data_IF_921962547780
#
_entry.id   IF_921962547780
#
_cell.length_a   1.000
_cell.length_b   1.000
_cell.length_c   1.000
_cell.angle_alpha   90.00
_cell.angle_beta   90.00
_cell.angle_gamma   90.00
#
_symmetry.space_group_name_H-M   'P 1'
#
loop_
_entity.id
_entity.type
_entity.pdbx_description
1 polymer ?
#
# COMPACT_ATOMS: atom_id res chain seq x y z
N UNK A 1 21.14 6.48 35.41
CA UNK A 1 20.72 5.89 34.53
C UNK A 1 19.31 6.18 34.32
N UNK A 2 18.38 5.56 35.00
CA UNK A 2 16.95 5.18 35.03
C UNK A 2 16.14 6.69 35.16
N UNK A 3 16.53 7.37 36.12
CA UNK A 3 16.09 8.93 36.19
C UNK A 3 16.26 9.28 34.90
N UNK A 4 17.17 9.36 33.71
CA UNK A 4 17.55 10.26 33.00
C UNK A 4 16.37 9.48 31.61
N UNK A 5 15.85 7.70 31.42
CA UNK A 5 15.11 7.84 30.44
C UNK A 5 13.47 7.86 31.60
N UNK A 6 13.40 7.54 32.36
CA UNK A 6 11.74 8.01 32.75
C UNK A 6 11.10 9.81 32.47
N UNK A 7 12.68 10.75 32.38
CA UNK A 7 12.30 12.40 32.12
C UNK A 7 12.08 12.44 30.52
N UNK A 8 12.88 11.66 29.39
CA UNK A 8 12.98 11.56 28.47
C UNK A 8 11.42 10.96 27.68
N UNK A 9 10.69 9.99 28.57
CA UNK A 9 9.64 9.49 28.40
C UNK A 9 8.71 10.25 28.87
N UNK A 10 8.43 11.24 29.72
CA UNK A 10 7.64 12.23 30.29
C UNK A 10 8.17 12.92 28.79
N UNK A 11 9.06 13.35 28.37
CA UNK A 11 8.81 14.91 27.41
C UNK A 11 8.36 14.47 26.58
N UNK A 12 8.51 13.04 25.84
CA UNK A 12 8.33 12.28 24.58
C UNK A 12 6.94 12.01 25.45
N UNK A 13 6.07 11.83 25.79
CA UNK A 13 4.75 11.68 25.93
C UNK A 13 3.81 13.48 26.32
N UNK A 14 4.82 14.38 26.38
CA UNK A 14 3.84 15.29 26.07
C UNK A 14 3.56 16.01 24.98
N UNK A 15 5.10 15.67 24.21
CA UNK A 15 5.05 15.98 22.95
C UNK A 15 4.09 15.39 21.80
N UNK A 16 3.75 14.32 22.06
CA UNK A 16 2.69 13.13 21.75
C UNK A 16 1.48 13.34 21.81
N UNK A 17 1.19 14.22 23.35
CA UNK A 17 -0.08 13.75 23.47
C UNK A 17 -1.40 14.57 22.75
N UNK A 18 -0.78 15.90 21.82
CA UNK A 18 -1.76 16.46 20.46
C UNK A 18 -2.18 15.63 19.86
N UNK A 19 -1.72 14.63 19.74
CA UNK A 19 -1.79 13.50 18.77
C UNK A 19 -2.69 12.50 18.90
N UNK A 20 -3.34 12.33 19.92
CA UNK A 20 -4.20 11.66 20.05
C UNK A 20 -5.50 13.15 20.09
N UNK A 21 -6.39 13.56 20.18
CA UNK A 21 -6.96 14.66 20.40
C UNK A 21 -7.44 15.33 19.18
N UNK A 22 -6.30 15.46 17.92
CA UNK A 22 -7.05 15.98 16.98
C UNK A 22 -7.48 15.38 16.14
N UNK A 23 -8.58 15.80 15.41
CA UNK A 23 -9.34 15.28 14.23
C UNK A 23 -8.19 14.90 12.86
N UNK A 24 -7.92 13.58 12.89
CA UNK A 24 -7.37 12.80 11.82
C UNK A 24 -8.80 12.19 10.43
N UNK A 25 -9.69 12.63 10.24
CA UNK A 25 -10.84 12.48 9.52
C UNK A 25 -10.26 11.69 7.95
N UNK A 26 -9.12 12.04 7.20
CA UNK A 26 -8.90 11.19 6.33
C UNK A 26 -8.00 10.09 6.35
N UNK A 27 -7.03 10.10 7.59
CA UNK A 27 -6.48 8.95 8.11
C UNK A 27 -7.37 8.08 8.38
N UNK A 28 -8.16 8.35 9.15
CA UNK A 28 -9.35 7.22 9.36
C UNK A 28 -10.20 6.65 8.89
N UNK A 29 -10.55 7.67 7.90
CA UNK A 29 -11.05 6.92 6.27
C UNK A 29 -9.97 5.99 5.72
N UNK A 30 -9.15 6.42 5.50
CA UNK A 30 -7.68 5.19 4.72
C UNK A 30 -7.88 4.13 5.07
N UNK A 31 -7.06 4.56 6.90
CA UNK A 31 -7.38 3.17 7.84
C UNK A 31 -8.92 1.90 7.58
N UNK A 32 -9.65 2.72 7.58
CA UNK A 32 -11.20 2.15 6.98
C UNK A 32 -11.15 1.13 5.84
N UNK A 33 -10.95 2.04 4.83
CA UNK A 33 -10.42 1.06 3.58
C UNK A 33 -9.30 -0.02 3.60
N UNK A 34 -8.08 0.38 4.38
CA UNK A 34 -7.35 -0.99 4.43
C UNK A 34 -8.18 -2.38 5.41
N UNK A 35 -9.15 -1.68 6.40
CA UNK A 35 -10.02 -2.77 6.88
C UNK A 35 -10.54 -3.65 5.83
N UNK A 36 -11.72 -3.27 4.66
CA UNK A 36 -12.32 -3.61 3.85
C UNK A 36 -11.24 -4.72 2.94
N UNK A 37 -10.26 -4.35 2.93
CA UNK A 37 -9.00 -4.73 2.05
C UNK A 37 -8.49 -6.25 2.66
N UNK A 38 -8.28 -5.87 3.98
CA UNK A 38 -8.45 -7.39 4.33
C UNK A 38 -9.41 -8.14 4.61
N UNK A 39 -10.55 -7.71 5.05
CA UNK A 39 -12.00 -9.10 5.05
C UNK A 39 -12.06 -8.98 4.04
N UNK A 40 -12.01 -8.38 2.95
CA UNK A 40 -12.32 -8.92 1.64
C UNK A 40 -10.82 -9.91 1.04
N UNK A 41 -9.42 -10.09 1.83
CA UNK A 41 -8.92 -10.44 1.35
C UNK A 41 -8.20 -10.15 0.04
N UNK A 42 -8.16 -9.13 -0.11
CA UNK A 42 -7.26 -7.88 -1.26
C UNK A 42 -6.01 -7.75 -0.55
N UNK A 43 -4.93 -8.30 -0.82
CA UNK A 43 -3.27 -8.24 -0.08
C UNK A 43 -2.88 -8.39 -1.13
N UNK A 44 -1.62 -7.57 -1.88
CA UNK A 44 -1.66 -6.18 -1.60
C UNK A 44 -3.13 -5.18 -1.85
N UNK A 45 -2.97 -4.69 -0.65
CA UNK A 45 -4.45 -3.48 -1.05
C UNK A 45 -4.44 -2.75 -2.14
N UNK A 46 -5.66 -3.00 -3.38
CA UNK A 46 -4.91 -2.19 -4.70
C UNK A 46 -6.47 -0.87 -4.93
N UNK A 47 -7.46 -1.28 -4.19
CA UNK A 47 -8.66 -0.51 -4.84
C UNK A 47 -9.34 -0.29 -3.24
N UNK A 48 -10.04 0.79 -3.22
CA UNK A 48 -10.54 1.47 -2.02
C UNK A 48 -11.67 2.16 -2.40
N UNK A 49 -13.35 1.40 -2.24
CA UNK A 49 -14.27 1.80 -2.91
C UNK A 49 -14.69 3.43 -2.29
N UNK A 50 -14.05 3.18 -1.18
CA UNK A 50 -15.01 4.34 -0.36
C UNK A 50 -14.34 5.68 -0.43
N UNK A 51 -13.05 5.95 -1.22
CA UNK A 51 -11.97 7.19 -1.29
C UNK A 51 -13.51 7.55 -2.78
N UNK A 52 -12.50 9.23 -2.62
CA UNK A 52 -12.99 9.96 -4.22
C UNK A 52 -14.67 9.80 -3.77
N UNK A 53 -15.48 10.32 -2.97
CA UNK A 53 -16.70 10.88 -2.51
C UNK A 53 -17.49 9.13 -2.75
N UNK A 54 -16.64 7.81 -2.65
CA UNK A 54 -17.65 6.62 -2.85
C UNK A 54 -17.36 6.36 -3.97
N UNK A 55 -16.78 6.73 -5.20
CA UNK A 55 -16.57 6.19 -6.43
C UNK A 55 -15.04 5.53 -6.60
N UNK A 56 -14.31 5.26 -5.17
CA UNK A 56 -13.34 4.81 -5.25
C UNK A 56 -12.31 4.95 -6.18
N UNK A 57 -10.78 4.50 -5.72
CA UNK A 57 -9.77 5.18 -5.81
C UNK A 57 -8.36 4.34 -6.17
N UNK A 58 -7.65 4.50 -6.14
CA UNK A 58 -6.68 3.27 -6.22
C UNK A 58 -5.02 3.76 -5.38
N UNK A 59 -6.24 4.29 -4.29
CA UNK A 59 -5.01 5.08 -2.65
C UNK A 59 -4.00 4.14 -2.77
N UNK A 60 -3.72 2.62 -2.30
CA UNK A 60 -2.89 2.42 -2.09
C UNK A 60 -1.46 1.46 -2.92
N UNK A 61 -1.67 2.07 -4.14
CA UNK A 61 -0.47 1.63 -5.20
C UNK A 61 0.46 2.94 -5.08
N UNK A 62 0.14 3.92 -4.68
CA UNK A 62 0.30 5.21 -4.84
C UNK A 62 1.09 6.15 -3.48
N UNK A 63 0.50 5.43 -2.22
CA UNK A 63 0.67 5.92 -0.90
C UNK A 63 1.32 4.55 -0.33
N UNK A 64 2.65 5.17 0.45
CA UNK A 64 3.35 3.98 1.45
C UNK A 64 1.91 3.20 2.25
N UNK A 65 2.29 2.53 2.38
CA UNK A 65 1.12 1.48 2.57
C UNK A 65 1.73 0.58 4.28
N UNK A 66 2.68 0.55 4.35
CA UNK A 66 2.99 0.43 5.55
C UNK A 66 2.03 0.76 6.97
N UNK A 67 2.46 2.03 7.20
CA UNK A 67 1.47 2.74 8.55
C UNK A 67 -0.05 2.14 8.67
N UNK A 68 -0.58 2.29 7.62
CA UNK A 68 -1.90 1.39 7.21
C UNK A 68 -2.09 -0.12 7.80
N UNK A 69 -0.80 -0.36 7.24
CA UNK A 69 -0.94 -2.13 7.75
C UNK A 69 -0.35 -2.49 9.24
N UNK A 70 0.13 -1.42 9.86
CA UNK A 70 0.19 -1.66 10.94
C UNK A 70 -0.64 -0.98 11.88
N UNK A 71 -1.57 -0.08 11.46
CA UNK A 71 -2.88 0.46 12.01
C UNK A 71 -3.47 -0.41 12.17
N UNK A 72 -4.15 -1.19 10.89
CA UNK A 72 -4.96 -2.48 10.84
C UNK A 72 -4.75 -3.49 11.53
N UNK A 73 -3.25 -3.66 11.64
CA UNK A 73 -3.22 -4.84 13.10
C UNK A 73 -3.47 -4.16 14.19
N UNK A 74 -3.79 -3.15 14.72
CA UNK A 74 -3.78 -2.15 15.92
C UNK A 74 -5.52 -2.00 16.23
N UNK A 75 -6.38 -1.39 15.08
CA UNK A 75 -7.04 -1.46 14.97
C UNK A 75 -7.71 -3.21 15.18
N UNK A 76 -7.46 -3.84 14.72
CA UNK A 76 -7.84 -5.21 15.10
C UNK A 76 -7.80 -5.93 16.27
N UNK A 77 -6.59 -5.35 16.96
CA UNK A 77 -6.75 -5.43 18.39
C UNK A 77 -7.53 -4.57 19.37
N UNK A 78 -8.02 -3.51 19.33
CA UNK A 78 -8.10 -2.35 20.03
C UNK A 78 -9.54 -2.02 19.64
N UNK A 79 -10.04 -2.39 18.67
CA UNK A 79 -11.37 -1.40 18.08
C UNK A 79 -12.06 -0.34 17.78
N UNK A 80 -10.54 0.02 18.13
CA UNK A 80 -10.88 1.58 18.26
C UNK A 80 -9.97 2.28 16.59
N UNK A 81 -10.49 2.70 16.01
CA UNK A 81 -10.29 3.90 15.04
C UNK A 81 -9.50 5.07 15.30
N UNK A 82 -10.11 5.69 16.21
CA UNK A 82 -9.17 7.06 16.40
C UNK A 82 -7.58 6.79 16.93
N UNK A 83 -7.69 5.59 18.44
CA UNK A 83 -6.32 5.43 18.41
C UNK A 83 -5.61 4.83 17.66
N UNK A 84 -5.89 4.08 16.34
CA UNK A 84 -4.95 3.41 15.70
C UNK A 84 -4.44 4.52 14.76
N UNK A 85 -5.59 5.06 14.25
CA UNK A 85 -4.91 6.56 13.46
C UNK A 85 -3.88 7.35 13.98
N UNK A 86 -4.17 7.62 15.13
CA UNK A 86 -3.25 8.66 15.99
C UNK A 86 -2.02 7.91 15.71
N UNK A 87 -1.66 6.24 16.42
CA UNK A 87 -0.61 5.46 16.22
C UNK A 87 0.75 5.69 15.19
N UNK A 88 -0.45 5.44 13.57
CA UNK A 88 -0.05 5.69 12.34
C UNK A 88 1.44 6.64 12.17
N UNK A 89 0.76 7.69 12.66
CA UNK A 89 1.63 8.91 12.73
C UNK A 89 3.52 9.08 13.08
N UNK A 90 3.22 7.64 14.51
CA UNK A 90 4.53 7.38 15.23
C UNK A 90 5.38 6.63 14.11
N UNK A 91 4.41 5.50 13.02
CA UNK A 91 5.75 4.42 12.94
C UNK A 91 6.44 4.92 11.77
N UNK A 92 6.45 6.03 10.86
CA UNK A 92 7.63 6.60 10.55
C UNK A 92 9.16 6.76 11.35
N UNK A 93 8.35 7.71 11.90
CA UNK A 93 9.69 7.86 13.30
C UNK A 93 10.61 7.11 14.13
N UNK A 94 9.57 6.18 14.18
CA UNK A 94 10.66 4.40 15.10
C UNK A 94 10.74 3.70 13.85
N UNK A 95 10.07 4.21 12.64
CA UNK A 95 11.27 3.36 11.89
C UNK A 95 12.47 4.12 11.37
N UNK A 96 12.36 5.44 11.53
CA UNK A 96 13.77 5.76 10.96
C UNK A 96 14.58 5.90 12.42
N UNK A 97 13.82 5.60 13.65
CA UNK A 97 15.19 5.17 14.52
C UNK A 97 15.85 4.19 13.98
N UNK A 98 15.14 2.40 13.48
CA UNK A 98 15.38 1.29 13.68
C UNK A 98 16.52 1.81 12.21
N UNK A 99 16.57 2.25 11.16
CA UNK A 99 17.28 2.61 9.81
C UNK A 99 18.65 3.15 10.36
N UNK A 100 18.69 4.37 11.49
CA UNK A 100 19.67 4.79 11.56
C UNK A 100 20.51 3.53 12.93
N UNK A 101 19.60 2.43 13.11
CA UNK A 101 20.68 1.62 14.15
C UNK A 101 21.24 0.93 13.17
N UNK A 102 20.46 0.39 12.26
CA UNK A 102 20.73 -0.55 11.21
C UNK A 102 22.31 0.06 10.67
N UNK A 103 22.26 1.34 10.37
CA UNK A 103 23.32 2.02 9.59
C UNK A 103 24.56 2.45 9.79
N UNK A 104 24.13 2.33 11.68
CA UNK A 104 25.95 2.81 12.22
C UNK A 104 25.95 1.39 12.67
N UNK A 105 25.44 0.03 12.97
CA UNK A 105 26.10 -1.03 13.01
C UNK A 105 26.80 -1.45 11.92
N UNK A 106 25.77 -0.95 10.52
CA UNK A 106 26.42 -1.09 9.59
C UNK A 106 27.85 -1.05 9.00
N UNK A 107 28.37 0.37 9.67
CA UNK A 107 29.45 1.46 9.45
C UNK A 107 30.65 1.05 10.33
N UNK A 108 29.38 0.39 11.72
CA UNK A 108 31.09 -0.19 12.35
C UNK A 108 31.60 -1.69 12.38
N UNK A 109 30.53 -2.22 11.33
CA UNK A 109 31.28 -3.91 10.96
C UNK A 109 30.60 -3.74 9.56
N UNK A 110 31.30 -3.95 8.37
CA UNK A 110 30.88 -4.50 6.97
C UNK A 110 30.62 -5.87 6.72
N UNK A 111 29.78 -6.50 6.95
CA UNK A 111 29.26 -7.65 6.82
C UNK A 111 28.03 -8.14 6.51
N UNK A 112 27.98 -9.03 6.04
CA UNK A 112 26.69 -9.38 5.20
C UNK A 112 25.68 -9.18 6.40
N UNK A 113 25.36 -9.92 7.49
CA UNK A 113 24.08 -9.86 8.56
C UNK A 113 23.61 -8.15 8.57
N UNK A 114 24.84 -7.33 8.75
CA UNK A 114 24.53 -6.15 8.71
C UNK A 114 23.88 -4.91 7.49
N UNK A 115 24.16 -5.96 6.56
CA UNK A 115 23.98 -5.14 5.08
C UNK A 115 22.57 -5.76 4.63
N UNK A 116 22.06 -6.81 5.48
CA UNK A 116 20.63 -7.36 5.61
C UNK A 116 19.56 -6.86 6.30
N UNK A 117 20.25 -6.14 7.72
CA UNK A 117 19.43 -5.17 8.83
C UNK A 117 19.47 -3.91 7.89
N UNK A 118 20.27 -3.69 7.20
CA UNK A 118 20.18 -1.92 6.47
C UNK A 118 19.51 -2.36 5.28
N UNK A 119 19.05 -3.11 4.60
CA UNK A 119 18.62 -3.69 3.35
C UNK A 119 16.94 -3.48 3.57
N UNK A 120 16.39 -4.37 4.78
CA UNK A 120 15.46 -4.36 5.30
C UNK A 120 15.13 -3.17 6.21
N UNK A 121 15.67 -2.75 6.73
CA UNK A 121 15.31 -1.51 7.23
C UNK A 121 15.26 -0.31 6.32
N UNK A 122 16.04 0.32 5.22
CA UNK A 122 15.86 0.33 4.14
C UNK A 122 14.47 0.11 3.58
N UNK A 123 13.53 -1.13 3.47
CA UNK A 123 12.48 -1.40 2.48
C UNK A 123 11.69 -0.67 3.64
N UNK A 124 11.36 -1.01 5.01
CA UNK A 124 10.69 -0.38 5.94
C UNK A 124 9.94 0.83 6.20
N UNK A 125 11.52 1.82 5.66
CA UNK A 125 11.78 3.24 5.34
C UNK A 125 10.93 3.58 4.79
N UNK A 126 11.43 3.21 3.41
CA UNK A 126 10.65 3.79 1.58
C UNK A 126 8.88 3.18 2.01
N UNK A 127 8.63 2.19 2.79
CA UNK A 127 7.30 1.83 2.49
C UNK A 127 6.37 2.40 3.74
N UNK A 128 7.27 3.30 4.62
CA UNK A 128 6.78 4.16 5.90
C UNK A 128 6.09 5.21 5.53
N UNK A 129 7.33 6.24 4.43
CA UNK A 129 7.07 7.76 4.63
C UNK A 129 7.97 8.27 3.35
N UNK A 130 7.43 8.30 2.14
CA UNK A 130 8.60 8.88 1.06
C UNK A 130 9.45 9.76 1.51
N UNK A 131 9.12 10.85 2.44
CA UNK A 131 9.83 12.34 2.44
C UNK A 131 10.89 12.10 3.84
N UNK A 132 10.61 11.40 4.62
CA UNK A 132 11.55 10.93 5.54
C UNK A 132 12.37 9.99 5.11
N UNK A 133 11.80 8.80 3.84
CA UNK A 133 12.83 7.86 3.40
C UNK A 133 13.86 8.56 2.55
N UNK A 134 13.49 9.75 1.68
CA UNK A 134 14.35 11.02 0.92
C UNK A 134 15.66 11.26 1.94
N UNK A 135 15.06 11.94 3.13
CA UNK A 135 15.82 12.81 3.71
C UNK A 135 17.41 11.64 4.09
N UNK A 136 16.98 10.38 4.89
CA UNK A 136 17.48 9.70 5.52
C UNK A 136 18.54 8.42 4.66
N UNK A 137 18.00 9.08 3.67
CA UNK A 137 18.96 7.84 2.50
C UNK A 137 20.00 8.81 1.72
N UNK A 138 19.20 9.90 1.40
CA UNK A 138 20.52 10.90 1.31
C UNK A 138 21.50 11.55 2.23
N UNK A 139 21.06 11.31 3.34
CA UNK A 139 22.31 11.64 4.46
C UNK A 139 23.45 10.33 4.62
N UNK A 140 22.60 8.98 4.51
CA UNK A 140 22.91 7.73 4.49
C UNK A 140 24.15 7.69 3.24
N UNK A 141 24.00 8.36 2.21
CA UNK A 141 24.22 8.52 1.08
C UNK A 141 25.90 9.33 1.09
N UNK A 142 25.55 10.32 1.25
CA UNK A 142 26.67 11.21 1.90
C UNK A 142 27.51 10.89 2.58
N UNK A 143 27.39 10.18 3.63
CA UNK A 143 28.05 9.90 4.86
C UNK A 143 28.90 8.34 4.62
N UNK A 144 28.09 7.23 3.14
CA UNK A 144 28.97 6.40 3.21
C UNK A 144 30.06 6.95 1.97
N UNK A 145 29.68 8.03 0.96
CA UNK A 145 30.50 8.59 0.73
C UNK A 145 32.16 9.07 1.03
N UNK A 146 31.59 9.60 2.53
CA UNK A 146 32.34 10.06 2.83
C UNK A 146 33.23 8.99 4.28
N UNK A 147 32.99 8.00 4.78
CA UNK A 147 33.13 7.17 5.00
C UNK A 147 34.02 6.33 3.85
N UNK A 148 33.74 5.83 2.87
CA UNK A 148 34.72 5.59 1.85
C UNK A 148 35.66 6.54 1.71
N UNK A 149 35.98 7.49 1.73
CA UNK A 149 36.83 8.82 1.06
C UNK A 149 38.05 8.50 2.35
N UNK A 150 37.67 8.04 3.71
CA UNK A 150 38.38 7.78 5.11
C UNK A 150 39.04 6.31 4.57
N UNK A 151 38.50 5.27 4.30
CA UNK A 151 38.64 3.83 4.94
C UNK A 151 39.03 3.32 3.33
N UNK A 152 38.50 3.58 2.83
CA UNK A 152 38.95 3.34 1.00
C UNK A 152 39.25 1.62 0.69
N UNK A 153 37.84 1.26 1.37
CA UNK A 153 37.50 -0.10 0.47
C UNK A 153 36.30 0.03 0.45
N UNK A 154 36.65 -0.81 -0.92
CA UNK A 154 35.01 -1.32 -1.85
C UNK A 154 34.53 -1.88 -1.52
N UNK A 155 34.50 -2.58 -0.28
CA UNK A 155 33.63 -3.73 0.24
C UNK A 155 32.32 -2.54 0.50
N UNK A 156 32.69 -1.13 1.66
CA UNK A 156 31.76 -0.16 1.89
C UNK A 156 30.23 -0.17 0.58
N UNK A 157 31.32 0.23 -0.63
CA UNK A 157 30.29 1.02 -1.45
C UNK A 157 29.68 -0.75 -2.16
N UNK A 158 30.01 -1.44 -2.05
CA UNK A 158 29.13 -3.21 -2.70
C UNK A 158 27.88 -3.44 -2.12
N UNK A 159 28.15 -3.37 -0.42
CA UNK A 159 27.65 -3.87 0.14
C UNK A 159 26.47 -2.73 1.09
N UNK A 160 26.90 -1.39 0.56
CA UNK A 160 25.71 -0.42 0.54
C UNK A 160 24.47 -0.70 -0.58
N UNK A 161 25.54 -0.41 -1.75
CA UNK A 161 24.97 -0.68 -2.95
C UNK A 161 23.92 -1.75 -2.99
N UNK A 162 24.42 -2.88 -2.35
CA UNK A 162 23.57 -4.06 -2.46
C UNK A 162 22.45 -4.02 -1.62
N UNK A 163 22.56 -3.12 -0.52
CA UNK A 163 21.41 -3.27 0.94
C UNK A 163 20.21 -2.36 0.25
N UNK A 164 20.77 -1.32 -0.66
CA UNK A 164 20.10 -0.18 -0.96
C UNK A 164 19.07 -0.84 -2.66
N UNK A 165 19.88 -1.60 -3.10
CA UNK A 165 18.73 -2.71 -4.11
C UNK A 165 18.04 -3.34 -4.01
N UNK A 166 18.46 -4.45 -2.76
CA UNK A 166 17.62 -5.26 -2.07
C UNK A 166 16.16 -4.37 -0.83
N UNK A 167 16.59 -3.23 -0.37
CA UNK A 167 15.90 -3.03 0.27
C UNK A 167 14.61 -2.05 -0.71
N UNK A 168 14.98 -1.09 -1.87
CA UNK A 168 14.03 -1.13 -3.27
C UNK A 168 13.12 -2.18 -3.57
N UNK A 169 14.16 -3.36 -3.95
CA UNK A 169 13.48 -4.15 -4.74
C UNK A 169 12.55 -4.83 -3.32
N UNK A 170 12.79 -4.86 -2.28
CA UNK A 170 11.22 -5.87 -1.12
C UNK A 170 10.44 -4.64 -1.57
N UNK A 171 10.50 -3.88 -1.89
CA UNK A 171 9.61 -1.92 -1.84
C UNK A 171 8.89 -2.25 -3.60
N UNK A 172 9.43 -3.16 -4.21
CA UNK A 172 8.82 -3.26 -5.52
C UNK A 172 7.31 -2.99 -5.89
N UNK A 173 6.73 -3.82 -5.24
CA UNK A 173 4.95 -3.72 -4.91
C UNK A 173 4.67 -2.79 -5.27
N UNK A 174 5.53 -1.66 -4.28
CA UNK A 174 4.77 -0.11 -4.12
C UNK A 174 5.03 0.43 -5.37
N UNK A 175 6.61 0.54 -4.85
CA UNK A 175 7.24 1.54 -5.81
C UNK A 175 6.97 1.76 -7.01
N UNK A 176 7.60 0.20 -7.64
CA UNK A 176 7.25 0.36 -9.24
C UNK A 176 5.78 0.56 -9.97
N UNK A 177 4.56 0.40 -8.95
CA UNK A 177 3.13 1.14 -9.31
C UNK A 177 3.67 2.69 -9.59
N UNK A 178 4.08 3.51 -8.32
CA UNK A 178 4.08 4.57 -7.73
C UNK A 178 4.55 5.26 -9.06
N UNK A 179 5.93 4.40 -9.69
CA UNK A 179 6.85 5.64 -10.25
C UNK A 179 6.23 5.55 -11.87
N UNK A 180 5.90 4.40 -12.21
CA UNK A 180 5.41 3.67 -13.75
C UNK A 180 4.05 4.25 -14.07
N UNK A 181 2.90 4.15 -13.21
CA UNK A 181 1.46 4.32 -12.82
C UNK A 181 1.22 5.58 -12.25
N UNK A 182 1.78 6.46 -11.41
CA UNK A 182 1.64 8.08 -11.06
C UNK A 182 1.03 8.74 -12.11
N UNK A 183 1.01 8.89 -13.37
CA UNK A 183 0.46 9.38 -14.34
C UNK A 183 -0.85 9.00 -14.75
N UNK A 184 -1.57 8.02 -14.17
CA UNK A 184 -2.69 7.79 -14.42
C UNK A 184 -3.79 8.33 -13.14
N UNK A 185 -3.60 9.01 -12.34
CA UNK A 185 -3.96 9.78 -11.14
C UNK A 185 -3.80 11.16 -11.57
N UNK A 186 -4.57 12.15 -11.17
CA UNK A 186 -4.26 13.55 -11.07
C UNK A 186 -3.65 13.96 -9.60
N UNK A 187 -2.27 14.24 -10.25
CA UNK A 187 -1.46 14.80 -9.43
C UNK A 187 -1.50 15.98 -8.18
N UNK A 188 -2.34 16.63 -8.45
CA UNK A 188 -2.90 17.27 -7.58
C UNK A 188 -3.20 17.36 -6.19
N UNK A 189 -2.11 17.40 -5.60
CA UNK A 189 -2.14 17.42 -3.71
C UNK A 189 -2.77 18.24 -3.17
N UNK A 190 -4.04 17.38 -3.05
CA UNK A 190 -4.93 17.79 -2.45
C UNK A 190 -5.26 16.78 -0.80
N UNK A 191 -4.80 16.92 0.78
CA UNK A 191 -4.64 16.16 1.49
C UNK A 191 -6.62 15.83 2.32
N UNK A 192 -7.10 15.30 1.69
CA UNK A 192 -8.71 15.24 1.41
C UNK A 192 -8.93 13.89 0.96
N UNK A 193 -10.08 13.90 1.33
CA UNK A 193 -10.39 12.20 0.69
C UNK A 193 -10.96 12.20 -1.08
N UNK A 194 -9.96 13.33 -1.58
CA UNK A 194 -10.11 13.10 -3.17
C UNK A 194 -9.12 12.76 -3.67
N UNK A 195 -7.73 12.01 -2.21
CA UNK A 195 -6.55 11.59 -3.20
C UNK A 195 -6.80 10.71 -3.58
N UNK A 196 -5.89 10.71 -4.99
CA UNK A 196 -5.27 9.81 -6.08
C UNK A 196 -6.23 9.76 -6.97
N UNK A 197 -7.58 10.85 -7.72
CA UNK A 197 -8.51 10.45 -8.38
C UNK A 197 -7.72 10.13 -10.11
N UNK A 198 -8.34 9.17 -10.71
CA UNK A 198 -8.09 8.52 -11.87
C UNK A 198 -8.08 9.84 -13.13
N UNK A 199 -7.38 9.82 -13.80
CA UNK A 199 -7.31 10.92 -14.77
C UNK A 199 -8.59 10.51 -16.11
N UNK A 200 -9.67 9.49 -16.19
CA UNK A 200 -10.34 9.28 -16.81
C UNK A 200 -11.42 9.86 -16.33
N UNK A 201 -11.45 10.54 -15.02
CA UNK A 201 -12.31 11.39 -14.24
C UNK A 201 -11.71 12.86 -14.52
N UNK A 202 -12.22 13.50 -15.67
CA UNK A 202 -12.22 14.77 -16.07
C UNK A 202 -12.46 15.96 -14.74
N UNK A 203 -13.43 15.47 -13.86
CA UNK A 203 -13.78 16.37 -12.77
C UNK A 203 -13.91 15.89 -11.55
N UNK A 204 -13.84 16.34 -10.38
CA UNK A 204 -14.08 16.30 -9.33
C UNK A 204 -15.36 15.85 -8.97
N UNK A 205 -15.66 14.93 -8.34
CA UNK A 205 -17.18 14.56 -7.93
C UNK A 205 -18.01 15.91 -6.72
N UNK A 206 -18.65 16.36 -6.99
CA UNK A 206 -19.68 17.61 -6.47
C UNK A 206 -20.29 17.04 -5.26
N UNK A 207 -20.59 15.35 -5.17
CA UNK A 207 -21.87 15.00 -4.37
C UNK A 207 -21.20 13.22 -3.99
N UNK A 208 -21.27 13.27 -2.74
CA UNK A 208 -21.15 11.43 -2.64
C UNK A 208 -22.16 10.26 -3.63
N UNK A 209 -21.61 9.37 -3.70
CA UNK A 209 -22.27 8.55 -4.18
C UNK A 209 -23.39 7.53 -3.35
N UNK A 210 -24.43 8.54 -3.50
CA UNK A 210 -25.40 7.21 -2.50
C UNK A 210 -26.12 6.44 -2.89
N UNK A 211 -26.14 6.58 -4.38
CA UNK A 211 -26.50 5.52 -5.06
C UNK A 211 -25.19 4.23 -5.60
N UNK A 212 -25.33 3.21 -5.92
CA UNK A 212 -23.80 2.49 -6.42
C UNK A 212 -24.37 2.32 -7.81
N UNK A 213 -25.47 2.77 -8.75
CA UNK A 213 -25.66 2.48 -10.03
C UNK A 213 -27.25 3.43 -10.29
N UNK A 214 -26.88 4.00 -11.43
CA UNK A 214 -27.72 4.93 -11.76
C UNK A 214 -28.10 4.22 -13.35
N UNK A 215 -29.61 3.88 -13.67
CA UNK A 215 -30.45 3.90 -14.68
C UNK A 215 -30.19 5.09 -15.37
N UNK A 216 -29.22 5.28 -16.75
CA UNK A 216 -29.25 6.48 -17.55
C UNK A 216 -30.57 6.21 -18.54
N UNK A 217 -31.04 5.34 -19.40
CA UNK A 217 -32.17 5.04 -20.16
C UNK A 217 -32.99 3.47 -19.93
N UNK A 218 -33.73 3.54 -20.12
CA UNK A 218 -34.46 2.05 -20.08
C UNK A 218 -35.19 1.76 -18.90
N UNK A 219 -35.63 0.40 -18.73
CA UNK A 219 -36.13 0.25 -17.74
C UNK A 219 -35.89 -1.14 -16.57
N UNK A 220 -35.21 -1.38 -15.46
CA UNK A 220 -34.38 -2.81 -14.89
C UNK A 220 -34.57 -2.76 -13.62
N UNK A 221 -34.93 -4.01 -13.09
CA UNK A 221 -34.69 -3.98 -11.89
C UNK A 221 -33.81 -4.46 -11.06
N UNK A 222 -32.64 -3.69 -10.67
CA UNK A 222 -31.60 -4.22 -9.54
C UNK A 222 -31.93 -5.02 -8.61
N UNK A 223 -31.26 -6.26 -8.09
CA UNK A 223 -31.21 -6.74 -6.92
C UNK A 223 -29.74 -7.16 -6.78
N UNK A 224 -29.54 -7.58 -5.43
CA UNK A 224 -28.58 -8.81 -5.24
C UNK A 224 -27.76 -7.81 -5.44
N UNK A 225 -27.13 -6.74 -4.93
CA UNK A 225 -26.16 -6.07 -5.28
C UNK A 225 -25.19 -6.17 -4.07
N UNK A 226 -23.91 -6.81 -4.49
CA UNK A 226 -22.88 -6.84 -3.14
C UNK A 226 -21.38 -6.03 -4.24
N UNK A 227 -21.21 -5.14 -3.15
CA UNK A 227 -19.50 -4.81 -3.11
C UNK A 227 -18.62 -4.58 -2.50
N UNK A 228 -17.82 -5.41 -2.85
CA UNK A 228 -16.10 -5.77 -1.87
C UNK A 228 -15.11 -4.70 -2.54
N UNK A 229 -14.10 -4.56 -1.72
CA UNK A 229 -12.90 -3.36 -2.07
C UNK A 229 -12.43 -3.88 -3.40
N UNK A 230 -12.17 -4.70 -4.46
CA UNK A 230 -11.91 -5.08 -5.59
C UNK A 230 -12.80 -5.70 -6.63
N UNK A 231 -14.29 -5.81 -6.34
CA UNK A 231 -15.03 -6.51 -7.20
C UNK A 231 -16.40 -6.36 -6.42
N UNK A 232 -17.18 -6.46 -7.30
CA UNK A 232 -18.49 -6.05 -7.46
C UNK A 232 -19.71 -6.97 -8.12
N UNK A 233 -20.88 -7.26 -7.43
CA UNK A 233 -21.65 -8.41 -8.74
C UNK A 233 -23.02 -7.42 -8.19
N UNK A 234 -24.28 -7.97 -9.11
CA UNK A 234 -25.67 -7.67 -8.65
C UNK A 234 -26.63 -8.49 -10.29
N UNK A 235 -27.51 -8.59 -9.88
CA UNK A 235 -28.36 -9.21 -10.73
C UNK A 235 -29.24 -8.38 -11.03
N UNK A 236 -29.70 -8.17 -12.59
CA UNK A 236 -30.65 -7.41 -13.12
C UNK A 236 -32.02 -7.65 -14.23
N UNK A 237 -33.70 -7.49 -13.94
CA UNK A 237 -34.28 -7.83 -14.48
C UNK A 237 -34.38 -6.41 -16.19
N UNK A 238 -34.25 -6.66 -16.87
CA UNK A 238 -34.06 -5.74 -18.27
C UNK A 238 -35.07 -6.09 -18.77
N UNK A 239 -36.24 -5.14 -19.18
CA UNK A 239 -37.86 -4.65 -19.55
C UNK A 239 -37.34 -4.63 -21.26
N UNK A 240 -36.16 -3.68 -21.08
CA UNK A 240 -35.64 -2.99 -22.49
C UNK A 240 -33.83 -2.56 -22.65
N UNK A 241 -33.57 -2.98 -23.93
CA UNK A 241 -32.70 -1.98 -23.85
C UNK A 241 -32.03 -1.23 -22.92
N UNK A 242 -31.36 -1.24 -22.15
CA UNK A 242 -31.04 -0.16 -21.26
C UNK A 242 -29.49 0.05 -20.58
N UNK A 243 -28.95 0.91 -20.27
CA UNK A 243 -28.24 1.98 -20.19
C UNK A 243 -27.74 2.12 -18.78
N UNK A 244 -26.59 1.34 -17.51
CA UNK A 244 -26.61 1.54 -16.66
C UNK A 244 -25.13 1.65 -16.23
N UNK A 245 -25.06 3.12 -15.23
CA UNK A 245 -23.54 3.62 -14.92
C UNK A 245 -23.50 3.18 -13.41
N UNK A 246 -22.03 2.76 -13.20
CA UNK A 246 -22.10 2.18 -12.28
C UNK A 246 -21.29 3.50 -11.31
N UNK A 247 -21.30 3.78 -9.77
CA UNK A 247 -20.57 4.79 -8.93
C UNK A 247 -19.39 4.38 -8.85
N UNK A 248 -18.57 3.99 -9.66
CA UNK A 248 -17.20 3.72 -9.92
C UNK A 248 -16.37 4.04 -11.09
N UNK A 249 -15.08 4.99 -10.35
CA UNK A 249 -14.14 5.44 -11.07
C UNK A 249 -13.53 4.05 -11.88
N UNK A 250 -13.42 3.98 -13.49
CA UNK A 250 -12.76 3.53 -14.14
C UNK A 250 -11.30 3.39 -13.54
N UNK A 251 -10.58 2.66 -13.83
CA UNK A 251 -8.83 2.68 -13.88
C UNK A 251 -8.30 1.42 -14.39
N UNK A 252 -7.12 1.26 -14.93
CA UNK A 252 -6.71 0.14 -16.06
C UNK A 252 -6.74 -1.27 -15.33
N UNK A 253 -7.17 -1.70 -16.04
CA UNK A 253 -7.65 -3.61 -15.39
C UNK A 253 -8.82 -3.96 -14.65
N UNK A 254 -10.11 -2.85 -14.67
CA UNK A 254 -11.55 -3.57 -14.33
C UNK A 254 -11.42 -3.94 -15.59
N UNK A 255 -12.26 -4.77 -14.93
CA UNK A 255 -12.77 -5.86 -16.05
C UNK A 255 -14.29 -5.98 -16.07
N UNK A 256 -15.09 -6.67 -16.72
CA UNK A 256 -16.85 -6.60 -16.53
C UNK A 256 -17.19 -8.11 -17.22
N UNK A 257 -17.88 -8.93 -16.62
CA UNK A 257 -18.33 -10.05 -17.00
C UNK A 257 -19.80 -9.43 -16.78
N UNK A 258 -20.57 -9.90 -17.84
CA UNK A 258 -22.12 -9.88 -17.93
C UNK A 258 -22.51 -11.38 -18.36
N UNK A 259 -23.63 -12.21 -17.83
CA UNK A 259 -23.40 -13.68 -17.78
C UNK A 259 -22.38 -14.35 -17.90
N UNK A 260 -21.07 -13.92 -17.11
CA UNK A 260 -20.08 -14.70 -17.48
C UNK A 260 -18.94 -14.28 -18.20
N UNK A 261 -19.34 -13.95 -19.71
CA UNK A 261 -18.56 -13.48 -20.41
C UNK A 261 -18.04 -11.81 -20.41
N UNK A 262 -16.62 -11.95 -20.54
CA UNK A 262 -16.22 -10.28 -20.61
C UNK A 262 -16.42 -9.57 -21.71
N UNK A 263 -17.04 -8.65 -21.07
CA UNK A 263 -17.67 -7.58 -21.82
C UNK A 263 -17.35 -6.18 -21.59
N UNK A 264 -17.09 -5.52 -23.08
CA UNK A 264 -16.44 -3.97 -23.18
C UNK A 264 -17.49 -3.05 -22.74
N UNK A 265 -17.29 -1.98 -22.30
CA UNK A 265 -18.31 -1.22 -21.37
C UNK A 265 -17.44 0.43 -21.38
N UNK A 266 -18.13 1.58 -21.32
CA UNK A 266 -17.95 2.89 -21.97
C UNK A 266 -17.46 3.40 -20.90
N UNK A 267 -17.00 4.14 -20.88
CA UNK A 267 -16.28 5.47 -19.52
C UNK A 267 -15.60 6.82 -19.85
N UNK A 268 -15.41 6.92 -21.39
CA UNK A 268 -15.12 7.82 -21.83
C UNK A 268 -16.15 9.05 -21.78
N UNK A 269 -17.62 8.56 -22.14
CA UNK A 269 -18.30 9.85 -22.31
C UNK A 269 -19.12 10.43 -21.03
N UNK A 270 -18.35 10.36 -19.98
CA UNK A 270 -18.91 11.28 -19.07
C UNK A 270 -17.67 11.77 -18.09
N UNK A 271 -18.31 12.45 -17.31
CA UNK A 271 -16.76 13.75 -17.05
C UNK A 271 -16.71 13.13 -15.69
N UNK A 272 -16.92 12.48 -14.71
CA UNK A 272 -15.93 11.41 -13.68
C UNK A 272 -15.63 9.85 -14.32
N UNK A 273 -15.60 9.62 -14.90
CA UNK A 273 -14.85 8.71 -15.88
C UNK A 273 -15.52 7.25 -15.24
N UNK A 274 -16.85 7.43 -15.11
CA UNK A 274 -17.81 6.64 -14.53
C UNK A 274 -17.74 5.07 -15.48
N UNK A 275 -18.33 3.59 -14.95
CA UNK A 275 -17.89 2.84 -16.11
C UNK A 275 -19.47 2.67 -16.08
N UNK A 276 -20.14 2.62 -17.92
CA UNK A 276 -21.17 2.64 -18.30
C UNK A 276 -21.71 1.19 -19.14
N UNK A 277 -22.40 0.44 -18.66
CA UNK A 277 -22.50 -0.94 -19.51
C UNK A 277 -24.15 -0.96 -19.99
N UNK A 278 -24.02 -1.55 -21.37
CA UNK A 278 -25.46 -1.50 -21.86
C UNK A 278 -25.36 -2.85 -21.76
N UNK A 279 -26.90 -2.89 -21.37
CA UNK A 279 -27.75 -4.44 -21.10
C UNK A 279 -28.98 -4.27 -22.18
N UNK A 280 -28.80 -6.09 -22.52
CA UNK A 280 -29.96 -6.28 -23.67
C UNK A 280 -31.29 -6.38 -22.83
N UNK A 281 -32.60 -7.13 -23.53
CA UNK A 281 -33.66 -7.54 -22.47
C UNK A 281 -32.94 -9.14 -21.90
N UNK A 282 -33.80 -9.60 -20.97
CA UNK A 282 -33.66 -10.21 -20.30
C UNK A 282 -33.34 -10.33 -18.67
N UNK A 283 -33.01 -11.06 -18.24
CA UNK A 283 -32.17 -11.49 -16.87
C UNK A 283 -30.59 -11.54 -16.88
N UNK A 284 -30.31 -10.73 -16.20
CA UNK A 284 -28.55 -10.77 -16.62
C UNK A 284 -27.91 -10.55 -15.02
N UNK A 285 -26.76 -11.67 -14.84
CA UNK A 285 -25.62 -11.75 -14.01
C UNK A 285 -24.32 -10.38 -14.17
N UNK A 286 -24.42 -9.46 -13.73
CA UNK A 286 -23.23 -8.70 -13.50
C UNK A 286 -22.59 -8.90 -12.78
N UNK A 287 -21.15 -9.19 -12.80
CA UNK A 287 -19.78 -8.91 -12.22
C UNK A 287 -19.04 -8.31 -12.70
N UNK A 288 -18.17 -7.47 -11.44
CA UNK A 288 -16.92 -6.70 -12.22
C UNK A 288 -16.01 -7.05 -11.48
N UNK A 289 -14.44 -6.72 -11.69
CA UNK A 289 -13.17 -7.06 -10.68
C UNK A 289 -12.04 -6.60 -11.06
N UNK A 290 -11.41 -5.32 -10.27
CA UNK A 290 -10.07 -4.73 -10.36
C UNK A 290 -9.08 -6.17 -10.68
N UNK A 291 -8.27 -6.44 -11.66
CA UNK A 291 -7.05 -6.98 -11.56
C UNK A 291 -5.96 -6.24 -11.49
N UNK A 292 -4.74 -7.03 -11.14
CA UNK A 292 -3.75 -6.31 -11.20
C UNK A 292 -2.87 -6.52 -13.28
N UNK A 293 -2.11 -5.16 -12.98
CA UNK A 293 -1.70 -4.87 -14.26
C UNK A 293 -0.30 -6.12 -14.49
N UNK A 294 0.00 -6.27 -16.03
CA UNK A 294 1.19 -7.12 -15.87
C UNK A 294 2.73 -6.02 -14.99
N UNK A 295 2.12 -4.78 -15.04
CA UNK A 295 3.45 -4.13 -14.30
C UNK A 295 3.43 -4.63 -12.96
N UNK A 296 2.12 -4.44 -12.26
CA UNK A 296 2.12 -4.85 -10.49
C UNK A 296 2.23 -6.26 -10.25
N UNK A 297 2.19 -7.59 -11.19
CA UNK A 297 1.89 -8.75 -11.30
C UNK A 297 3.69 -8.79 -11.00
N UNK A 298 4.00 -8.22 -12.16
CA UNK A 298 5.83 -8.07 -11.67
C UNK A 298 6.52 -7.80 -10.67
N UNK A 299 5.92 -6.30 -9.98
CA UNK A 299 6.18 -6.00 -9.07
C UNK A 299 6.16 -7.00 -8.08
N UNK A 300 5.00 -7.76 -7.50
CA UNK A 300 4.56 -8.50 -6.44
C UNK A 300 5.63 -9.30 -6.54
N UNK A 301 5.88 -9.83 -7.68
CA UNK A 301 7.26 -10.89 -7.47
C UNK A 301 8.43 -10.62 -7.10
N UNK A 302 8.81 -9.41 -7.54
CA UNK A 302 10.34 -8.89 -6.90
C UNK A 302 10.38 -8.60 -5.83
N UNK A 303 9.18 -8.34 -4.98
CA UNK A 303 9.28 -8.03 -3.97
C UNK A 303 9.37 -9.71 -2.92
N UNK A 304 8.34 -10.28 -3.77
CA UNK A 304 8.29 -11.59 -3.16
C UNK A 304 9.55 -12.72 -3.19
N UNK A 305 10.43 -12.61 -4.29
CA UNK A 305 11.71 -13.29 -4.66
C UNK A 305 12.47 -12.53 -3.46
N UNK A 306 12.54 -11.36 -3.79
CA UNK A 306 13.65 -10.83 -3.10
C UNK A 306 13.49 -11.04 -1.16
N UNK A 307 12.22 -11.52 -0.61
CA UNK A 307 12.32 -11.30 0.49
C UNK A 307 12.54 -12.81 0.29
N UNK A 308 12.26 -13.91 -0.11
CA UNK A 308 12.24 -15.24 0.27
C UNK A 308 14.11 -15.32 -0.20
N UNK A 309 15.12 -14.79 -0.85
CA UNK A 309 16.35 -14.45 -1.00
C UNK A 309 16.79 -13.94 0.24
N UNK A 310 16.41 -13.08 0.63
CA UNK A 310 17.22 -12.28 1.99
C UNK A 310 17.02 -13.17 3.13
N UNK A 311 15.73 -13.67 3.53
CA UNK A 311 15.59 -14.60 4.34
C UNK A 311 16.16 -16.03 4.40
N UNK A 312 16.60 -16.38 3.06
CA UNK A 312 17.54 -17.20 2.87
C UNK A 312 18.85 -16.94 3.25
N UNK A 313 19.34 -16.36 2.88
CA UNK A 313 20.37 -15.85 3.71
C UNK A 313 20.70 -15.42 5.43
N UNK A 314 19.43 -14.82 5.61
CA UNK A 314 19.49 -14.46 6.51
C UNK A 314 19.61 -15.64 7.69
N UNK A 315 18.94 -16.87 7.45
CA UNK A 315 19.21 -18.19 7.86
C UNK A 315 20.32 -18.50 8.29
N UNK A 316 20.93 -18.20 6.70
CA UNK A 316 22.06 -18.76 6.61
C UNK A 316 23.10 -17.88 7.56
N UNK A 317 23.06 -16.51 7.81
CA UNK A 317 23.92 -16.24 8.70
C UNK A 317 24.11 -15.83 9.83
N UNK A 318 22.44 -16.51 10.89
CA UNK A 318 22.55 -16.78 11.78
C UNK A 318 23.25 -18.01 12.52
N UNK A 319 23.79 -17.34 13.53
CA UNK A 319 24.74 -18.74 14.18
C UNK A 319 23.77 -19.13 15.21
N UNK A 320 22.71 -18.79 15.79
CA UNK A 320 21.74 -19.48 16.13
C UNK A 320 21.54 -20.73 15.66
N UNK A 321 20.27 -20.17 14.29
CA UNK A 321 20.26 -21.15 13.31
C UNK A 321 21.17 -22.32 12.99
N UNK A 322 22.52 -21.32 12.80
CA UNK A 322 23.88 -22.47 12.13
C UNK A 322 23.70 -23.81 13.34
N UNK A 323 24.25 -23.43 15.11
CA UNK A 323 24.32 -24.31 16.09
C UNK A 323 22.72 -24.84 15.95
N UNK A 324 21.62 -24.75 15.84
CA UNK A 324 20.38 -25.61 15.83
C UNK A 324 20.35 -26.74 14.65
N UNK A 325 20.93 -26.19 13.63
CA UNK A 325 20.96 -27.32 12.59
C UNK A 325 21.59 -27.90 12.33
N UNK A 326 23.11 -27.90 13.12
CA UNK A 326 24.24 -28.48 13.18
C UNK A 326 23.88 -29.49 14.69
N UNK A 327 23.08 -29.09 15.75
CA UNK A 327 22.96 -30.21 16.69
C UNK A 327 22.31 -31.19 15.73
N UNK A 328 20.58 -31.10 15.13
CA UNK A 328 20.15 -31.73 14.58
C UNK A 328 20.71 -33.15 13.52
N UNK A 329 21.42 -32.25 13.16
CA UNK A 329 22.31 -32.78 11.52
C UNK A 329 22.85 -34.07 12.58
N UNK A 330 23.52 -34.28 13.75
CA UNK A 330 24.20 -35.05 14.46
C UNK A 330 23.71 -35.91 15.08
N UNK A 331 22.03 -36.06 15.23
CA UNK A 331 21.06 -36.54 16.16
C UNK A 331 20.44 -37.60 14.84
N UNK A 332 20.67 -37.42 13.59
CA UNK A 332 20.26 -38.00 12.87
C UNK A 332 21.22 -39.00 11.45
N UNK A 333 21.94 -38.77 11.94
CA UNK A 333 23.51 -39.69 11.75
C UNK A 333 24.45 -40.25 12.84
#
# INVERSE_FOLDING_TARGET
MKKRIYISAILSTIFLWPLFFNDFSVESSRLSQMNLCFEDKQIPCRWSPGTGFGYGSPLFNYLPPLPYYFGQLLYYYTGNLNFSTSVIYLVPLVISAFFIWAFLRFINTVNVSNMLYLAFCTAILLSSNNLLSAVFLTVSFIWVISYYLRVKSRKILIYSFTALISGVSLCAFYLIPLIFEGNLIHQKLFATSMDYLPIYASEYPKEVAREKLQILTGTSEVYDFNQRSNNFSFKTITKRHTIIRLSQHYFPNWQIFIDGKLTEFEYKNNSLGLMTIILGEGEHQISGRFFDTPLRIISNIISAVTFILMMIVFLYQNKFIKKWVAYYKKGIG
#
